data_IF_317625909254
#
_entry.id   IF_317625909254
#
_cell.length_a   1.000
_cell.length_b   1.000
_cell.length_c   1.000
_cell.angle_alpha   90.00
_cell.angle_beta   90.00
_cell.angle_gamma   90.00
#
_symmetry.space_group_name_H-M   'P 1'
#
loop_
_entity.id
_entity.type
_entity.pdbx_description
1 polymer ?
#
# COMPACT_ATOMS: atom_id res chain seq x y z
N UNK A 1 -5.95 2.59 -21.22
CA UNK A 1 -4.83 2.22 -21.27
C UNK A 1 -4.26 1.70 -19.92
N UNK A 2 -4.29 0.59 -19.82
CA UNK A 2 -3.68 -0.10 -18.21
C UNK A 2 -2.42 0.07 -17.87
N UNK A 3 -1.27 1.16 -18.38
CA UNK A 3 0.03 1.04 -18.26
C UNK A 3 0.73 2.62 -17.86
N UNK A 4 0.56 2.57 -16.26
CA UNK A 4 1.19 3.85 -15.77
C UNK A 4 1.15 3.96 -14.75
N UNK A 5 0.28 3.16 -13.17
CA UNK A 5 0.94 3.29 -12.22
C UNK A 5 1.07 1.87 -11.29
N UNK A 6 2.35 1.50 -11.42
CA UNK A 6 2.86 1.05 -10.54
C UNK A 6 2.60 1.29 -8.43
N UNK A 7 2.49 -0.07 -8.06
CA UNK A 7 2.24 0.68 -6.71
C UNK A 7 3.92 1.25 -6.17
N UNK A 8 3.49 1.95 -5.23
CA UNK A 8 5.33 2.51 -4.48
C UNK A 8 6.25 1.32 -4.26
N UNK A 9 5.83 0.78 -3.86
CA UNK A 9 6.51 -0.97 -3.15
C UNK A 9 6.97 -1.29 -4.86
N UNK A 10 6.10 -1.66 -5.81
CA UNK A 10 6.50 -2.05 -6.96
C UNK A 10 7.46 -1.89 -7.80
N UNK A 11 7.55 -0.05 -8.12
CA UNK A 11 8.22 0.82 -8.50
C UNK A 11 9.84 0.60 -7.82
N UNK A 12 9.62 0.39 -6.21
CA UNK A 12 10.72 0.35 -5.41
C UNK A 12 11.67 -0.97 -5.59
N UNK A 13 10.99 -1.80 -5.97
CA UNK A 13 11.31 -3.12 -6.38
C UNK A 13 12.23 -3.23 -7.83
N UNK A 14 11.17 -2.54 -8.57
CA UNK A 14 12.22 -2.46 -10.31
C UNK A 14 13.24 -1.58 -9.94
N UNK A 15 13.30 -0.60 -9.11
CA UNK A 15 14.53 0.43 -8.95
C UNK A 15 15.86 0.07 -8.40
N UNK A 16 15.49 -0.99 -7.48
CA UNK A 16 16.76 -1.34 -6.30
C UNK A 16 16.81 -2.95 -6.12
N UNK A 17 15.85 -3.75 -6.76
CA UNK A 17 15.81 -4.89 -6.73
C UNK A 17 15.80 -5.79 -5.65
N UNK A 18 16.47 -6.63 -4.63
CA UNK A 18 16.84 -7.21 -3.58
C UNK A 18 16.88 -6.40 -2.06
N UNK A 19 17.92 -5.08 -2.62
CA UNK A 19 17.91 -3.90 -1.91
C UNK A 19 16.26 -3.52 -0.86
N UNK A 20 15.55 -2.87 -2.22
CA UNK A 20 13.78 -2.49 -2.12
C UNK A 20 13.25 -3.74 -1.24
N UNK A 21 13.39 -4.98 -1.62
CA UNK A 21 12.87 -6.23 -1.10
C UNK A 21 13.37 -6.67 0.46
N UNK A 22 14.18 -6.58 0.99
CA UNK A 22 15.23 -6.24 2.26
C UNK A 22 14.38 -4.79 2.93
N UNK A 23 14.09 -3.89 2.57
CA UNK A 23 13.96 -2.52 3.53
C UNK A 23 12.26 -2.97 2.94
N UNK A 24 11.51 -3.73 2.27
CA UNK A 24 9.97 -3.58 2.10
C UNK A 24 9.33 -4.69 3.78
N UNK A 25 10.05 -5.78 3.53
CA UNK A 25 9.83 -6.85 4.15
C UNK A 25 10.41 -6.21 5.81
N UNK A 26 11.62 -5.24 6.03
CA UNK A 26 11.79 -4.82 7.23
C UNK A 26 10.83 -4.02 7.98
N UNK A 27 10.24 -3.16 6.90
CA UNK A 27 8.67 -2.10 7.14
C UNK A 27 7.32 -2.85 7.28
N UNK A 28 7.45 -4.54 7.13
CA UNK A 28 6.47 -5.35 7.24
C UNK A 28 5.60 -4.46 5.96
N UNK A 29 5.86 -4.44 4.70
CA UNK A 29 5.13 -3.67 3.66
C UNK A 29 5.21 -4.95 2.67
N UNK A 30 3.93 -5.54 2.92
CA UNK A 30 3.25 -6.78 1.31
C UNK A 30 2.60 -6.55 0.81
N UNK A 31 2.80 -6.82 -0.38
CA UNK A 31 1.40 -6.31 -1.64
C UNK A 31 0.48 -7.64 -1.05
N UNK A 32 -0.69 -7.06 -0.94
CA UNK A 32 -1.81 -7.80 -1.00
C UNK A 32 -2.69 -7.48 -2.32
N UNK A 33 -3.43 -8.58 -2.70
CA UNK A 33 -4.29 -9.28 -3.84
C UNK A 33 -5.87 -7.83 -3.29
N UNK A 34 -6.05 -7.25 -4.31
CA UNK A 34 -7.38 -6.48 -4.03
C UNK A 34 -8.48 -7.37 -3.69
N UNK A 35 -9.02 -8.53 -3.70
CA UNK A 35 -9.79 -8.97 -3.56
C UNK A 35 -9.51 -10.32 -2.22
N UNK A 36 -7.87 -9.97 -1.36
CA UNK A 36 -7.70 -10.45 -0.50
C UNK A 36 -7.54 -8.81 0.68
N UNK A 37 -7.65 -8.01 -0.44
CA UNK A 37 -8.32 -6.82 0.71
C UNK A 37 -9.53 -6.27 1.71
N UNK A 38 -9.65 -6.32 2.96
CA UNK A 38 -10.70 -6.28 3.70
C UNK A 38 -11.31 -4.91 3.37
N UNK A 39 -12.03 -4.72 2.21
CA UNK A 39 -12.31 -3.48 2.55
C UNK A 39 -13.86 -2.88 3.16
N UNK A 40 -14.00 -3.99 3.84
CA UNK A 40 -14.95 -3.70 4.89
C UNK A 40 -15.03 -2.41 5.27
N UNK A 41 -16.31 -1.52 5.35
CA UNK A 41 -16.29 0.00 5.97
C UNK A 41 -15.27 0.16 7.07
N UNK A 42 -15.65 -0.51 8.07
CA UNK A 42 -15.90 -0.32 9.02
C UNK A 42 -14.20 -0.71 9.90
N UNK A 43 -13.22 -1.42 8.91
CA UNK A 43 -11.78 -1.72 8.88
C UNK A 43 -11.22 -0.52 8.19
N UNK A 44 -12.00 0.47 7.63
CA UNK A 44 -10.99 1.22 7.51
C UNK A 44 -10.99 2.71 7.85
N UNK A 45 -12.63 2.67 8.44
CA UNK A 45 -12.86 4.08 8.76
C UNK A 45 -12.12 4.56 10.27
N UNK A 46 -12.06 2.86 11.58
CA UNK A 46 -11.05 2.80 12.08
C UNK A 46 -9.79 3.58 12.27
N UNK A 47 -9.05 2.85 11.24
CA UNK A 47 -7.70 3.34 10.90
C UNK A 47 -7.52 4.82 10.16
N UNK A 48 -8.84 5.57 9.66
CA UNK A 48 -8.72 6.62 9.11
C UNK A 48 -9.61 7.73 10.68
N UNK A 49 -10.14 7.36 11.32
CA UNK A 49 -10.34 8.08 12.24
C UNK A 49 -9.40 8.26 13.33
N UNK A 50 -8.50 7.03 13.52
CA UNK A 50 -6.96 7.31 14.32
C UNK A 50 -5.87 7.91 13.86
N UNK A 51 -5.87 8.07 12.24
CA UNK A 51 -5.01 8.70 11.77
C UNK A 51 -5.34 10.23 11.72
N UNK A 52 -6.88 10.81 12.03
CA UNK A 52 -7.14 11.94 11.26
C UNK A 52 -7.25 12.11 10.62
N UNK A 53 -7.97 11.64 9.29
CA UNK A 53 -7.73 11.97 8.26
C UNK A 53 -9.37 12.48 7.70
N UNK A 54 -9.26 13.81 7.34
CA UNK A 54 -10.08 14.49 6.74
C UNK A 54 -10.47 14.31 5.25
N UNK A 55 -12.11 14.63 4.95
CA UNK A 55 -12.10 15.04 3.42
C UNK A 55 -11.26 16.30 3.07
N UNK A 56 -10.54 15.61 1.65
CA UNK A 56 -10.02 16.35 1.01
C UNK A 56 -11.24 17.62 0.77
N UNK A 57 -10.87 19.01 0.81
CA UNK A 57 -11.66 20.03 0.36
C UNK A 57 -11.25 20.96 -0.92
#
# INVERSE_FOLDING_TARGET
GALGFATPARAFRAMLGDDAAALLEAYGIEDVPIDELDLMPGLIARPREERGDAPLS
#
